data_IF_485142001528
#
_entry.id   IF_485142001528
#
_cell.length_a   1.000
_cell.length_b   1.000
_cell.length_c   1.000
_cell.angle_alpha   90.00
_cell.angle_beta   90.00
_cell.angle_gamma   90.00
#
_symmetry.space_group_name_H-M   'P 1'
#
loop_
_entity.id
_entity.type
_entity.pdbx_description
1 polymer ?
#
# COMPACT_ATOMS: atom_id res chain seq x y z
N UNK A 1 18.27 25.58 30.14
CA UNK A 1 19.03 25.62 28.67
C UNK A 1 18.60 24.83 27.97
N UNK A 2 17.59 24.62 26.76
CA UNK A 2 17.01 23.98 26.08
C UNK A 2 17.98 24.56 24.52
N UNK A 3 18.06 23.58 23.67
CA UNK A 3 18.60 23.25 22.54
C UNK A 3 17.98 22.66 21.92
N UNK A 4 16.73 23.69 20.83
CA UNK A 4 16.47 22.95 20.15
C UNK A 4 17.09 22.32 18.63
N UNK A 5 16.46 21.57 17.76
CA UNK A 5 17.26 20.63 16.74
C UNK A 5 16.22 21.22 14.98
N UNK A 6 15.95 22.41 14.97
CA UNK A 6 15.47 22.87 13.58
C UNK A 6 15.24 21.91 12.78
N UNK A 7 14.56 20.82 12.74
CA UNK A 7 14.33 20.08 11.35
C UNK A 7 14.54 20.94 10.06
N UNK A 8 15.26 20.59 9.03
CA UNK A 8 15.95 21.56 8.05
C UNK A 8 15.12 20.95 6.45
N UNK A 9 13.94 21.44 6.02
CA UNK A 9 13.65 21.33 4.97
C UNK A 9 14.19 20.91 3.66
N UNK A 10 14.39 19.90 3.27
CA UNK A 10 14.73 19.00 1.85
C UNK A 10 14.11 19.22 0.84
N UNK A 11 13.75 20.62 -0.17
CA UNK A 11 12.77 20.93 -1.00
C UNK A 11 13.34 19.60 -2.36
N UNK A 12 12.35 19.18 -2.76
CA UNK A 12 12.49 18.80 -4.62
C UNK A 12 13.60 18.15 -4.90
N UNK A 13 13.49 16.69 -5.82
CA UNK A 13 13.93 16.72 -6.86
C UNK A 13 13.36 15.51 -7.89
N UNK A 14 12.55 15.84 -8.86
CA UNK A 14 12.45 15.15 -10.01
C UNK A 14 11.41 13.85 -10.07
N UNK A 15 10.22 14.04 -10.47
CA UNK A 15 9.34 12.62 -11.27
C UNK A 15 10.26 12.76 -12.73
N UNK A 16 10.79 11.23 -13.15
CA UNK A 16 10.34 11.03 -14.69
C UNK A 16 9.26 10.15 -15.13
N UNK A 17 8.57 10.96 -15.94
CA UNK A 17 7.25 10.41 -17.02
C UNK A 17 7.79 10.43 -17.96
N UNK A 18 8.29 9.53 -18.70
CA UNK A 18 7.68 8.97 -20.15
C UNK A 18 8.39 7.95 -20.77
N UNK A 19 7.85 6.82 -20.99
CA UNK A 19 8.32 6.31 -22.96
C UNK A 19 6.85 6.54 -23.56
N UNK A 20 6.73 7.57 -24.63
CA UNK A 20 6.31 6.71 -25.84
C UNK A 20 7.24 6.55 -27.22
N UNK A 21 6.61 5.52 -27.79
CA UNK A 21 6.90 5.26 -29.30
C UNK A 21 7.38 3.55 -29.44
N UNK A 22 6.43 2.48 -29.81
CA UNK A 22 6.69 1.59 -30.58
C UNK A 22 7.29 2.02 -32.64
N UNK A 23 8.14 1.01 -32.57
CA UNK A 23 8.74 0.48 -33.69
C UNK A 23 9.57 -0.83 -33.78
N UNK A 24 9.00 -2.20 -34.02
CA UNK A 24 8.82 -2.68 -35.46
C UNK A 24 10.42 -3.43 -35.70
N UNK A 25 10.44 -4.37 -35.65
CA UNK A 25 11.51 -5.93 -35.96
C UNK A 25 11.98 -5.11 -37.98
N UNK A 26 13.41 -5.17 -37.99
CA UNK A 26 13.53 -6.03 -39.71
C UNK A 26 15.09 -6.44 -38.92
N UNK A 27 14.80 -7.64 -39.94
CA UNK A 27 16.11 -8.47 -39.84
C UNK A 27 16.97 -7.92 -41.09
N UNK A 28 17.92 -7.71 -41.30
CA UNK A 28 18.80 -7.56 -42.11
C UNK A 28 20.69 -8.84 -41.59
N UNK A 29 20.28 -9.83 -42.77
CA UNK A 29 22.06 -10.25 -42.65
C UNK A 29 22.91 -9.80 -43.68
N UNK A 30 24.00 -9.82 -42.94
CA UNK A 30 25.48 -9.08 -43.27
C UNK A 30 26.53 -10.00 -42.77
N UNK A 31 27.33 -11.06 -43.47
CA UNK A 31 28.56 -11.83 -43.02
C UNK A 31 29.90 -10.62 -43.24
N UNK A 32 30.23 -10.63 -42.78
CA UNK A 32 32.11 -10.22 -43.01
C UNK A 32 32.68 -10.48 -42.00
N UNK A 33 34.06 -11.31 -42.38
CA UNK A 33 35.02 -12.03 -41.42
C UNK A 33 36.24 -10.61 -41.53
N UNK A 34 36.44 -10.01 -40.46
CA UNK A 34 37.85 -9.79 -40.06
C UNK A 34 38.39 -9.51 -38.67
N UNK A 35 39.01 -10.13 -38.28
CA UNK A 35 40.34 -10.27 -37.40
C UNK A 35 41.29 -8.93 -36.88
N UNK A 36 40.99 -8.18 -35.64
CA UNK A 36 41.55 -6.90 -35.16
C UNK A 36 41.71 -7.16 -33.50
N UNK A 37 42.02 -7.54 -32.85
CA UNK A 37 42.64 -7.83 -31.17
C UNK A 37 43.16 -6.16 -31.12
N UNK A 38 42.26 -5.40 -30.27
CA UNK A 38 41.79 -4.59 -29.63
C UNK A 38 41.93 -4.71 -28.27
N UNK A 39 43.07 -5.06 -27.63
CA UNK A 39 43.39 -4.22 -26.02
C UNK A 39 41.83 -4.24 -25.35
N UNK A 40 41.41 -4.98 -24.55
CA UNK A 40 40.44 -4.87 -24.12
C UNK A 40 40.54 -3.80 -22.67
N UNK A 41 39.91 -2.40 -22.75
CA UNK A 41 40.50 -1.75 -21.85
C UNK A 41 39.38 -2.34 -20.91
N UNK A 42 39.48 -2.92 -19.71
CA UNK A 42 38.76 -3.07 -18.18
C UNK A 42 38.79 -1.63 -17.80
N UNK A 43 37.96 -0.59 -18.02
CA UNK A 43 37.68 0.83 -17.49
C UNK A 43 36.66 0.35 -16.53
N UNK A 44 37.13 0.32 -15.15
CA UNK A 44 36.94 0.28 -13.96
C UNK A 44 35.40 -0.84 -13.88
N UNK A 45 36.19 -2.18 -13.52
CA UNK A 45 35.51 -2.93 -13.07
C UNK A 45 35.50 -2.37 -11.61
N UNK A 46 35.04 -1.48 -11.00
CA UNK A 46 34.94 -0.78 -9.63
C UNK A 46 34.32 -1.97 -8.91
N UNK A 47 34.47 -2.48 -7.85
CA UNK A 47 34.05 -3.43 -7.15
C UNK A 47 32.45 -3.20 -6.88
N UNK A 48 31.84 -4.81 -7.77
CA UNK A 48 30.59 -5.01 -8.17
C UNK A 48 29.77 -6.64 -7.34
N UNK A 49 31.07 -7.16 -6.87
CA UNK A 49 30.21 -8.04 -6.32
C UNK A 49 29.08 -7.83 -5.21
N UNK A 50 28.28 -8.72 -5.66
CA UNK A 50 26.89 -8.86 -5.54
C UNK A 50 26.45 -9.36 -3.61
N UNK A 51 27.90 -10.06 -3.58
CA UNK A 51 28.21 -10.63 -2.09
C UNK A 51 28.34 -9.33 -1.22
N UNK A 52 29.52 -8.69 -1.66
CA UNK A 52 30.18 -7.52 -0.79
C UNK A 52 28.97 -6.38 -0.85
N UNK A 53 27.93 -6.09 -1.28
CA UNK A 53 27.11 -5.62 -1.72
C UNK A 53 26.00 -5.76 -0.33
N UNK A 54 25.42 -6.94 -0.88
CA UNK A 54 24.85 -7.66 0.44
C UNK A 54 25.25 -7.24 1.64
N UNK A 55 26.45 -7.84 1.79
CA UNK A 55 27.36 -7.33 3.37
C UNK A 55 26.93 -6.24 3.62
N UNK A 56 27.37 -5.47 2.81
CA UNK A 56 27.52 -3.62 3.23
C UNK A 56 26.09 -3.03 3.56
N UNK A 57 25.14 -3.61 2.11
CA UNK A 57 23.86 -3.28 2.91
C UNK A 57 23.20 -4.21 4.26
N UNK A 58 23.46 -5.21 4.04
CA UNK A 58 23.08 -5.64 5.78
C UNK A 58 23.80 -4.82 6.76
N UNK A 59 24.79 -4.12 7.27
CA UNK A 59 25.43 -3.76 7.90
C UNK A 59 24.78 -2.09 8.16
N UNK A 60 24.17 -2.06 6.86
CA UNK A 60 23.39 -0.79 6.47
C UNK A 60 22.11 -0.74 7.41
N UNK A 61 21.49 -1.93 8.01
CA UNK A 61 20.41 -2.55 8.16
C UNK A 61 19.15 -2.19 7.08
N UNK A 62 19.74 -2.79 5.96
CA UNK A 62 18.62 -2.39 4.72
C UNK A 62 17.96 -0.69 4.89
N UNK A 63 18.47 -0.01 4.80
CA UNK A 63 18.30 1.54 4.76
C UNK A 63 17.34 1.69 3.66
N UNK A 64 16.54 2.05 3.26
CA UNK A 64 15.99 2.45 1.91
C UNK A 64 16.17 3.45 1.37
N UNK A 65 16.63 4.21 2.10
CA UNK A 65 17.15 5.92 1.70
C UNK A 65 18.17 5.56 0.84
N UNK A 66 19.64 4.91 1.64
CA UNK A 66 20.54 4.97 1.05
C UNK A 66 20.66 3.50 -0.28
N UNK A 67 19.89 2.45 -0.20
CA UNK A 67 19.46 1.99 -1.10
C UNK A 67 18.81 2.43 -2.52
N UNK A 68 18.33 3.66 -2.52
CA UNK A 68 17.45 4.49 -3.28
C UNK A 68 18.72 5.81 -3.87
N UNK A 69 19.86 6.33 -3.43
CA UNK A 69 20.69 6.94 -3.48
C UNK A 69 21.81 6.13 -4.12
N UNK A 70 21.97 4.90 -4.14
CA UNK A 70 23.06 3.83 -4.37
C UNK A 70 22.86 3.96 -6.07
N UNK A 71 21.04 3.17 -5.91
CA UNK A 71 20.48 3.30 -7.13
C UNK A 71 20.49 4.39 -7.89
N UNK A 72 20.44 5.24 -7.64
CA UNK A 72 21.18 6.94 -8.75
C UNK A 72 22.87 6.67 -8.61
N UNK A 73 23.49 6.22 -8.41
CA UNK A 73 24.68 6.67 -8.86
C UNK A 73 25.42 6.07 -9.87
N UNK A 74 24.90 5.03 -10.52
CA UNK A 74 25.12 4.55 -11.51
C UNK A 74 24.35 3.66 -12.24
N UNK A 75 24.35 3.49 -13.57
CA UNK A 75 23.37 1.93 -14.28
C UNK A 75 23.42 0.66 -13.52
N UNK A 76 24.94 0.60 -13.73
CA UNK A 76 25.34 -0.58 -12.66
C UNK A 76 24.80 -1.19 -11.15
N UNK A 77 24.45 -0.07 -10.63
CA UNK A 77 24.03 -0.15 -9.47
C UNK A 77 22.46 -0.13 -9.48
N UNK A 78 21.98 0.60 -10.14
CA UNK A 78 20.69 0.52 -10.02
C UNK A 78 20.13 -1.04 -11.09
N UNK A 79 21.00 -1.25 -11.68
CA UNK A 79 20.31 -3.11 -12.40
C UNK A 79 20.48 -4.11 -11.08
N UNK A 80 21.78 -3.92 -10.16
CA UNK A 80 21.85 -4.90 -8.73
C UNK A 80 20.95 -4.29 -7.73
N UNK A 81 20.67 -3.20 -7.47
CA UNK A 81 19.28 -2.46 -6.39
C UNK A 81 17.95 -3.45 -7.20
N UNK A 82 17.79 -3.13 -8.59
CA UNK A 82 16.31 -3.40 -8.90
C UNK A 82 16.23 -5.32 -9.01
N UNK A 83 17.72 -5.96 -8.73
CA UNK A 83 17.12 -7.54 -9.07
C UNK A 83 17.28 -8.00 -7.73
N UNK A 84 18.57 -7.25 -7.09
CA UNK A 84 18.66 -7.94 -5.71
C UNK A 84 18.40 -6.90 -4.44
N UNK A 85 18.66 -5.99 -4.17
CA UNK A 85 18.81 -5.11 -3.35
C UNK A 85 17.34 -4.94 -2.66
N UNK A 86 16.41 -4.28 -3.57
CA UNK A 86 15.02 -4.21 -2.89
C UNK A 86 14.55 -5.45 -2.30
N UNK A 87 14.50 -6.94 -3.11
CA UNK A 87 14.17 -8.14 -2.60
C UNK A 87 14.46 -8.43 -1.14
N UNK A 88 15.92 -8.06 -1.08
CA UNK A 88 16.41 -8.50 0.24
C UNK A 88 16.26 -7.32 1.55
N UNK A 89 15.91 -5.86 1.33
CA UNK A 89 15.01 -5.23 1.70
C UNK A 89 13.79 -5.78 2.39
N UNK A 90 12.90 -6.21 1.13
CA UNK A 90 11.57 -6.22 1.04
C UNK A 90 11.15 -7.58 2.17
N UNK A 91 12.30 -8.43 2.05
CA UNK A 91 12.44 -9.80 2.92
C UNK A 91 12.90 -9.36 4.74
N UNK A 92 13.78 -8.87 4.41
CA UNK A 92 14.21 -8.05 5.62
C UNK A 92 12.99 -7.22 6.24
N UNK A 93 12.29 -6.37 6.08
CA UNK A 93 11.27 -5.60 6.77
C UNK A 93 9.84 -6.05 6.90
N UNK A 94 9.41 -7.06 6.11
CA UNK A 94 8.44 -7.97 5.55
C UNK A 94 7.91 -9.08 5.44
N UNK A 95 8.87 -9.87 6.32
CA UNK A 95 9.20 -11.30 6.29
C UNK A 95 7.77 -11.93 6.04
N UNK A 96 6.77 -12.13 6.63
CA UNK A 96 5.44 -12.78 7.09
C UNK A 96 5.15 -12.72 5.92
N UNK A 97 4.89 -11.03 5.37
CA UNK A 97 4.39 -10.78 4.59
C UNK A 97 4.63 -11.17 2.94
N UNK A 98 6.22 -11.06 2.89
CA UNK A 98 6.86 -11.48 1.58
C UNK A 98 6.61 -12.73 1.44
N UNK A 99 6.59 -13.78 2.47
CA UNK A 99 6.74 -14.86 2.37
C UNK A 99 5.32 -15.15 2.01
N UNK A 100 4.17 -14.62 2.53
CA UNK A 100 2.67 -15.59 1.77
C UNK A 100 2.40 -14.15 0.28
N UNK A 101 3.29 -13.55 -0.31
CA UNK A 101 3.16 -13.28 -1.40
C UNK A 101 3.54 -14.25 -2.39
N UNK A 102 4.82 -15.06 -1.97
CA UNK A 102 5.62 -15.61 -2.45
C UNK A 102 5.59 -16.66 -2.28
N UNK A 103 5.16 -17.26 -1.08
CA UNK A 103 4.45 -18.79 -1.23
C UNK A 103 3.87 -19.52 -2.05
N UNK A 104 3.26 -19.21 -2.98
CA UNK A 104 2.40 -20.40 -4.29
C UNK A 104 2.97 -20.11 -5.09
N UNK A 105 3.90 -21.37 -5.40
CA UNK A 105 4.46 -21.86 -6.64
C UNK A 105 3.81 -21.73 -8.12
N UNK A 106 3.31 -20.19 -7.86
CA UNK A 106 2.07 -20.02 -9.05
C UNK A 106 2.69 -19.11 -10.00
N UNK A 107 3.80 -18.27 -9.81
CA UNK A 107 5.26 -17.84 -10.59
C UNK A 107 6.51 -18.45 -10.00
N UNK A 108 7.32 -18.22 -11.70
CA UNK A 108 8.32 -18.53 -10.93
C UNK A 108 9.26 -17.35 -10.03
N UNK A 109 9.48 -17.74 -9.25
CA UNK A 109 10.09 -16.71 -7.66
C UNK A 109 10.62 -15.54 -7.97
N UNK A 110 9.75 -14.82 -8.27
CA UNK A 110 10.85 -13.43 -8.91
C UNK A 110 9.34 -12.29 -9.70
N UNK A 111 8.36 -12.92 -9.74
CA UNK A 111 6.79 -12.13 -10.23
C UNK A 111 6.03 -11.37 -9.66
N UNK A 112 6.82 -10.85 -8.10
CA UNK A 112 5.33 -10.33 -7.65
C UNK A 112 4.69 -8.69 -8.45
N UNK A 113 3.57 -9.22 -8.59
CA UNK A 113 3.30 -7.99 -9.48
C UNK A 113 3.70 -6.52 -9.57
N UNK A 114 4.34 -5.85 -10.31
CA UNK A 114 5.38 -4.76 -10.44
C UNK A 114 6.93 -5.12 -9.82
N UNK A 115 6.84 -6.01 -9.90
CA UNK A 115 8.56 -6.35 -8.93
C UNK A 115 8.63 -5.96 -7.63
N UNK A 116 10.21 -6.20 -7.13
CA UNK A 116 10.90 -5.93 -5.48
C UNK A 116 10.32 -4.64 -5.35
N UNK A 117 10.98 -3.77 -6.51
CA UNK A 117 11.67 -1.83 -6.10
C UNK A 117 9.79 -1.28 -6.51
N UNK A 118 8.77 -2.21 -6.67
CA UNK A 118 7.51 -1.63 -6.08
C UNK A 118 6.90 -2.34 -4.71
N UNK A 119 7.04 -3.10 -4.67
CA UNK A 119 6.64 -3.88 -3.58
C UNK A 119 7.71 -3.00 -2.57
N UNK A 120 9.20 -2.44 -2.28
CA UNK A 120 9.78 -1.34 -1.84
C UNK A 120 9.12 -0.27 -1.44
N UNK A 121 8.96 0.23 -2.65
CA UNK A 121 8.25 1.64 -2.55
C UNK A 121 7.37 1.31 -1.76
N UNK A 122 5.93 0.44 -2.14
CA UNK A 122 4.88 0.40 -1.27
C UNK A 122 5.12 -0.07 0.15
N UNK A 123 6.28 -0.44 0.62
CA UNK A 123 6.20 -0.12 2.33
C UNK A 123 6.84 0.72 2.48
N UNK A 124 7.29 1.69 2.08
CA UNK A 124 8.47 3.16 2.29
C UNK A 124 7.94 3.97 1.90
N UNK A 125 7.32 4.15 1.22
CA UNK A 125 6.59 5.38 0.84
C UNK A 125 5.07 5.81 0.38
N UNK A 126 4.73 6.69 1.41
CA UNK A 126 4.03 7.40 1.09
C UNK A 126 3.78 7.68 0.23
N UNK A 127 2.75 8.15 -0.85
CA UNK A 127 2.38 8.70 -1.67
C UNK A 127 1.82 10.23 -1.42
N UNK A 128 1.54 10.35 -0.47
CA UNK A 128 0.02 11.97 -0.82
C UNK A 128 -0.84 11.23 -1.43
N UNK A 129 -1.44 12.55 -1.52
CA UNK A 129 -2.77 12.94 -2.59
C UNK A 129 -1.99 14.00 -3.52
N UNK A 130 -1.35 14.00 -4.68
CA UNK A 130 -0.55 14.80 -5.14
C UNK A 130 -1.75 15.95 -5.98
N UNK A 131 -2.97 15.08 -6.28
CA UNK A 131 -3.84 15.88 -7.24
C UNK A 131 -4.75 15.63 -6.67
N UNK A 132 -6.34 16.30 -6.62
CA UNK A 132 -7.13 15.89 -6.36
C UNK A 132 -7.90 14.80 -7.16
N UNK A 133 -8.84 14.40 -6.56
CA UNK A 133 -9.71 12.85 -7.19
C UNK A 133 -11.18 13.72 -7.59
N UNK A 134 -11.64 12.94 -8.06
CA UNK A 134 -13.06 13.13 -7.77
C UNK A 134 -13.87 13.19 -6.76
N UNK A 135 -13.66 12.56 -5.44
CA UNK A 135 -14.11 12.66 -4.31
C UNK A 135 -13.27 13.35 -3.11
N UNK A 136 -12.30 13.83 -3.68
CA UNK A 136 -11.09 14.35 -2.55
C UNK A 136 -10.62 15.73 -3.14
N UNK A 137 -11.48 16.73 -3.11
CA UNK A 137 -10.87 17.70 -3.60
C UNK A 137 -10.24 18.82 -2.83
N UNK A 138 -8.63 18.43 -2.64
CA UNK A 138 -7.58 19.19 -1.56
C UNK A 138 -7.48 20.81 -2.01
N UNK A 139 -7.19 21.52 -1.16
CA UNK A 139 -6.81 23.15 -1.63
C UNK A 139 -5.58 22.93 -1.20
N UNK A 140 -4.63 22.07 -1.08
CA UNK A 140 -3.63 22.24 -1.14
C UNK A 140 -2.90 20.52 -1.47
N UNK A 141 -1.73 19.94 -2.06
CA UNK A 141 -1.82 18.54 -2.33
C UNK A 141 -0.92 18.17 -1.26
N UNK A 142 -1.35 17.10 -0.82
CA UNK A 142 -1.02 16.50 0.31
C UNK A 142 0.72 15.23 -0.37
N UNK A 143 1.69 15.87 -0.02
CA UNK A 143 2.85 15.62 -0.46
C UNK A 143 3.66 14.14 0.23
N UNK A 144 3.93 13.02 -0.71
CA UNK A 144 4.50 11.72 -0.64
C UNK A 144 5.45 12.42 0.01
N UNK A 145 5.77 11.26 0.97
CA UNK A 145 6.90 11.50 1.98
C UNK A 145 7.38 9.53 2.28
N UNK A 146 8.98 9.47 2.86
CA UNK A 146 9.30 7.87 3.28
C UNK A 146 8.24 7.56 4.72
N UNK A 147 8.60 6.53 4.57
CA UNK A 147 7.58 6.34 6.20
C UNK A 147 8.80 5.43 6.91
N UNK A 148 8.62 5.93 7.92
CA UNK A 148 9.40 5.11 9.08
C UNK A 148 9.46 3.54 9.04
N UNK A 149 7.98 3.40 9.81
CA UNK A 149 7.87 2.34 10.04
C UNK A 149 6.58 2.34 9.17
N UNK A 150 5.38 1.08 8.34
CA UNK A 150 4.59 0.72 8.25
C UNK A 150 4.49 -1.03 8.69
N UNK A 151 2.96 -1.10 9.11
CA UNK A 151 2.40 -2.09 9.20
C UNK A 151 1.63 -2.31 7.93
N UNK A 152 1.74 -3.37 7.76
CA UNK A 152 0.60 -3.93 6.24
C UNK A 152 -0.02 -5.39 7.49
N UNK A 153 -0.91 -5.51 7.16
CA UNK A 153 -2.31 -6.38 7.85
C UNK A 153 -3.19 -7.09 7.06
N UNK A 154 -3.13 -8.52 6.97
CA UNK A 154 -4.28 -9.18 6.66
C UNK A 154 -5.79 -9.15 7.02
N UNK A 155 -5.63 -8.83 8.45
CA UNK A 155 -6.92 -8.38 8.98
C UNK A 155 -7.14 -7.43 8.43
N UNK A 156 -6.82 -5.92 8.50
CA UNK A 156 -7.26 -4.75 7.64
C UNK A 156 -7.75 -4.93 6.53
N UNK A 157 -6.54 -5.99 6.12
CA UNK A 157 -7.00 -6.32 4.08
C UNK A 157 -8.30 -7.07 4.16
N UNK A 158 -8.86 -7.64 4.92
CA UNK A 158 -10.25 -8.23 4.64
C UNK A 158 -11.36 -7.15 4.75
N UNK A 159 -11.14 -6.02 5.61
CA UNK A 159 -12.34 -4.81 5.49
C UNK A 159 -12.25 -4.44 4.40
N UNK A 160 -11.14 -4.63 3.10
CA UNK A 160 -11.31 -3.91 2.52
C UNK A 160 -12.14 -4.90 0.53
N UNK A 161 -12.59 -6.20 1.28
CA UNK A 161 -13.59 -7.09 0.63
C UNK A 161 -14.87 -7.22 0.77
N UNK A 162 -15.02 -6.84 -0.40
CA UNK A 162 -16.72 -7.49 -0.33
C UNK A 162 -16.82 -9.49 0.41
N UNK A 163 -17.20 -9.54 0.75
CA UNK A 163 -17.74 -10.58 0.85
C UNK A 163 -17.74 -11.80 0.21
N UNK A 164 -18.17 -11.70 -1.35
CA UNK A 164 -18.17 -12.75 -2.51
C UNK A 164 -16.54 -12.71 -2.56
N UNK A 165 -15.39 -11.62 -2.42
CA UNK A 165 -14.11 -12.08 -2.78
C UNK A 165 -13.12 -12.23 -1.20
N UNK A 166 -13.82 -12.59 -0.25
CA UNK A 166 -12.93 -13.06 0.74
C UNK A 166 -12.02 -13.83 0.95
N UNK A 167 -11.98 -14.79 -0.34
CA UNK A 167 -11.02 -15.89 -1.29
C UNK A 167 -9.85 -15.25 -1.14
N UNK A 168 -9.83 -13.60 -1.72
CA UNK A 168 -8.83 -13.19 -1.97
C UNK A 168 -8.32 -12.75 -0.71
N UNK A 169 -6.64 -12.88 -0.95
CA UNK A 169 -5.88 -12.48 0.11
C UNK A 169 -5.58 -10.39 -0.45
N UNK A 170 -5.88 -9.65 0.82
CA UNK A 170 -4.91 -8.17 0.63
C UNK A 170 -4.01 -8.23 1.81
N UNK A 171 -2.84 -7.54 1.80
CA UNK A 171 -2.65 -6.60 3.26
C UNK A 171 -3.07 -5.13 2.95
N UNK A 172 -3.25 -4.56 3.56
CA UNK A 172 -3.62 -2.87 3.86
C UNK A 172 -2.66 -2.61 4.96
N UNK A 173 -1.85 -1.32 4.65
CA UNK A 173 -1.51 -0.55 6.02
C UNK A 173 -2.33 0.42 6.64
N UNK A 174 -1.87 0.78 7.51
CA UNK A 174 -2.68 1.54 8.68
C UNK A 174 -2.58 3.06 7.93
N UNK A 175 -3.17 3.87 7.70
CA UNK A 175 -3.38 5.28 6.92
C UNK A 175 -1.95 6.30 7.47
N UNK A 176 -1.32 7.06 6.81
CA UNK A 176 -0.44 8.04 7.11
C UNK A 176 -1.62 9.55 6.80
N UNK A 177 -1.58 9.90 8.03
CA UNK A 177 -2.04 11.42 8.56
C UNK A 177 -1.62 12.39 7.70
N UNK A 178 -1.92 13.54 6.98
CA UNK A 178 -1.86 14.33 6.37
C UNK A 178 -2.32 15.52 7.25
N UNK A 179 -1.77 16.58 7.25
CA UNK A 179 -2.85 17.28 7.78
C UNK A 179 -3.88 18.34 6.87
N UNK A 180 -5.04 18.46 6.68
CA UNK A 180 -5.86 19.02 5.45
C UNK A 180 -5.69 20.53 5.83
N UNK A 181 -5.16 21.11 4.55
CA UNK A 181 -4.69 22.72 4.28
C UNK A 181 -5.89 23.37 3.63
N UNK A 182 -6.61 23.53 4.61
CA UNK A 182 -8.21 24.45 3.84
C UNK A 182 -9.20 25.17 5.19
N UNK A 183 -9.59 26.14 4.72
CA UNK A 183 -10.48 26.76 5.95
C UNK A 183 -11.44 26.29 6.15
N UNK A 184 -11.40 26.07 7.45
CA UNK A 184 -12.11 24.92 8.64
C UNK A 184 -11.69 23.55 9.14
N UNK A 185 -11.31 23.72 10.31
CA UNK A 185 -10.80 22.55 11.03
C UNK A 185 -11.19 21.46 10.94
N UNK A 186 -11.35 20.33 10.57
CA UNK A 186 -12.27 19.54 11.38
C UNK A 186 -11.81 17.56 10.74
N UNK A 187 -11.10 17.63 9.73
CA UNK A 187 -10.48 16.57 9.43
C UNK A 187 -9.36 16.02 8.37
N UNK A 188 -8.52 15.36 9.33
CA UNK A 188 -7.07 14.65 8.94
C UNK A 188 -7.05 13.64 7.22
N UNK A 189 -6.07 13.73 6.54
CA UNK A 189 -6.34 13.09 5.23
C UNK A 189 -5.66 11.77 5.19
N UNK A 190 -6.37 10.85 5.37
CA UNK A 190 -5.74 9.66 5.37
C UNK A 190 -5.01 9.08 4.45
N UNK A 191 -4.35 8.87 3.88
CA UNK A 191 -3.82 7.51 2.56
C UNK A 191 -3.03 6.67 3.31
N UNK A 192 -3.75 5.38 2.61
CA UNK A 192 -3.21 4.13 2.80
C UNK A 192 -3.03 3.14 1.65
N UNK A 193 -2.15 2.16 1.86
CA UNK A 193 -1.94 1.50 0.59
C UNK A 193 -1.77 -0.27 0.95
N UNK A 194 -1.58 -0.95 -0.21
CA UNK A 194 -1.79 -1.89 0.43
C UNK A 194 -0.99 -3.05 -1.37
N UNK A 195 -1.21 -4.45 -0.82
CA UNK A 195 -1.29 -5.59 -1.99
C UNK A 195 -1.50 -6.24 -1.81
N UNK A 196 -2.32 -7.08 -3.11
CA UNK A 196 -2.95 -8.57 -3.07
C UNK A 196 -1.98 -8.90 -3.45
N UNK A 197 -1.96 -10.42 -2.57
CA UNK A 197 -1.48 -11.84 -3.23
C UNK A 197 -2.74 -12.21 -4.34
N UNK A 198 -1.54 -12.79 -5.59
CA UNK A 198 -1.86 -13.09 -6.78
C UNK A 198 -2.89 -12.49 -7.15
N UNK A 199 -3.02 -10.97 -7.38
CA UNK A 199 -3.91 -10.36 -8.07
C UNK A 199 -4.62 -10.65 -9.51
N UNK A 200 -3.46 -11.40 -10.33
CA UNK A 200 -4.02 -12.24 -11.09
C UNK A 200 -5.24 -12.93 -11.51
N UNK A 201 -5.08 -13.46 -10.73
CA UNK A 201 -5.87 -14.97 -10.67
C UNK A 201 -7.34 -14.87 -9.29
N UNK A 202 -7.11 -13.51 -8.78
CA UNK A 202 -8.56 -13.29 -7.79
C UNK A 202 -9.57 -13.24 -8.25
N UNK A 203 -10.52 -13.29 -7.54
CA UNK A 203 -11.79 -13.11 -7.99
C UNK A 203 -12.16 -11.92 -8.04
N UNK A 204 -11.81 -10.83 -7.42
CA UNK A 204 -11.92 -9.55 -7.74
C UNK A 204 -11.18 -8.94 -8.85
N UNK A 205 -10.13 -9.42 -9.45
CA UNK A 205 -9.84 -8.99 -10.80
C UNK A 205 -10.92 -9.90 -11.67
N UNK A 206 -11.89 -11.26 -11.95
CA UNK A 206 -11.97 -11.29 -12.32
C UNK A 206 -13.51 -10.78 -12.48
N UNK A 207 -14.15 -10.57 -11.70
CA UNK A 207 -15.62 -9.65 -11.50
C UNK A 207 -14.99 -8.58 -12.34
N UNK A 208 -13.61 -7.43 -11.67
CA UNK A 208 -13.99 -6.35 -12.44
C UNK A 208 -13.94 -6.42 -14.32
N UNK A 209 -13.11 -7.15 -14.82
CA UNK A 209 -12.99 -7.76 -16.02
C UNK A 209 -14.53 -8.65 -16.80
N UNK A 210 -15.04 -9.06 -15.80
CA UNK A 210 -16.40 -9.57 -16.26
C UNK A 210 -17.29 -8.26 -15.76
N UNK A 211 -17.40 -7.91 -15.43
CA UNK A 211 -18.33 -6.20 -15.27
C UNK A 211 -18.00 -5.12 -16.01
N UNK A 212 -16.64 -5.28 -17.47
CA UNK A 212 -16.15 -4.26 -17.83
C UNK A 212 -15.26 -3.13 -17.39
N UNK A 213 -15.36 -2.88 -15.84
CA UNK A 213 -14.46 -2.09 -15.30
C UNK A 213 -13.67 -1.46 -16.25
N UNK A 214 -13.97 0.03 -16.41
CA UNK A 214 -13.16 1.08 -17.22
C UNK A 214 -11.83 1.34 -15.90
N UNK A 215 -10.51 1.20 -16.97
CA UNK A 215 -9.32 1.75 -16.08
C UNK A 215 -9.10 3.45 -16.23
N UNK A 216 -8.53 3.90 -14.92
CA UNK A 216 -8.65 5.21 -14.92
C UNK A 216 -7.67 5.86 -15.64
N UNK A 217 -8.38 6.67 -16.61
CA UNK A 217 -7.10 7.54 -17.52
C UNK A 217 -6.17 8.17 -16.99
N UNK A 218 -6.27 8.87 -16.17
CA UNK A 218 -5.71 10.02 -15.39
C UNK A 218 -4.72 9.56 -14.02
N UNK A 219 -5.39 8.54 -13.23
CA UNK A 219 -4.96 7.91 -12.25
C UNK A 219 -3.36 6.67 -12.91
N UNK A 220 -2.68 6.53 -12.06
CA UNK A 220 -2.03 5.77 -12.54
C UNK A 220 -1.00 5.23 -10.80
N UNK A 221 -0.78 3.87 -10.80
CA UNK A 221 -0.63 3.05 -9.75
C UNK A 221 0.98 4.33 -9.06
N UNK A 222 0.98 4.59 -7.78
CA UNK A 222 1.97 5.30 -7.65
C UNK A 222 2.97 4.63 -7.11
N UNK A 223 3.24 3.54 -6.95
CA UNK A 223 4.69 1.93 -6.59
C UNK A 223 4.75 1.71 -7.89
N UNK A 224 4.18 1.70 -9.17
CA UNK A 224 4.49 0.23 -10.45
C UNK A 224 4.65 1.47 -11.57
N UNK A 225 3.02 2.58 -11.61
CA UNK A 225 3.17 3.36 -13.07
C UNK A 225 2.07 2.96 -13.58
N UNK A 226 1.60 1.33 -13.39
CA UNK A 226 0.58 0.48 -14.15
C UNK A 226 -0.59 1.61 -13.85
N UNK A 227 -1.73 1.19 -14.79
CA UNK A 227 -2.74 1.49 -15.21
C UNK A 227 -4.09 1.03 -13.39
N UNK A 228 -4.72 1.56 -13.41
CA UNK A 228 -5.64 1.27 -12.15
C UNK A 228 -7.02 1.36 -12.39
N UNK A 229 -7.70 0.48 -11.72
CA UNK A 229 -9.23 0.15 -11.43
C UNK A 229 -9.63 1.35 -10.12
N UNK A 230 -10.73 2.68 -10.16
CA UNK A 230 -11.32 2.75 -8.91
C UNK A 230 -12.01 1.45 -8.57
N UNK A 231 -11.93 1.40 -7.70
CA UNK A 231 -12.54 0.69 -6.58
C UNK A 231 -13.74 0.89 -6.29
N UNK A 232 -13.99 2.37 -5.64
CA UNK A 232 -15.25 3.19 -5.19
C UNK A 232 -16.31 3.59 -6.57
N UNK A 233 -15.48 3.56 -7.63
CA UNK A 233 -16.52 3.73 -9.11
C UNK A 233 -17.24 2.50 -9.47
N UNK A 234 -16.41 1.21 -9.14
CA UNK A 234 -17.07 -0.11 -9.27
C UNK A 234 -17.93 -0.70 -8.41
N UNK A 235 -18.37 -0.25 -6.91
CA UNK A 235 -18.78 -0.07 -6.29
C UNK A 235 -18.49 -1.32 -5.84
N UNK A 236 -17.42 -1.46 -5.33
CA UNK A 236 -16.60 -2.95 -4.49
C UNK A 236 -16.53 -2.52 -3.15
N UNK A 237 -16.49 -1.48 -2.70
CA UNK A 237 -15.84 -0.54 -1.26
C UNK A 237 -17.27 -1.05 -0.26
N UNK A 238 -16.65 -2.09 0.56
CA UNK A 238 -17.58 -2.49 1.96
C UNK A 238 -17.47 -1.37 2.96
N UNK A 239 -18.29 -1.00 3.44
CA UNK A 239 -18.80 -0.15 4.61
C UNK A 239 -17.60 -0.57 5.65
N UNK A 240 -17.73 -1.86 5.99
CA UNK A 240 -16.46 -2.56 7.05
C UNK A 240 -14.71 -1.67 6.37
N UNK A 241 -14.71 -0.55 5.78
CA UNK A 241 -13.43 -0.12 5.51
C UNK A 241 -13.27 1.13 5.75
N UNK A 242 -14.44 1.73 5.57
CA UNK A 242 -13.95 3.04 6.47
C UNK A 242 -14.26 3.03 7.97
N UNK A 243 -14.88 1.97 8.41
CA UNK A 243 -14.77 1.80 9.59
C UNK A 243 -13.55 1.23 10.13
N UNK A 244 -12.81 0.25 9.29
CA UNK A 244 -11.48 0.09 9.68
C UNK A 244 -9.88 0.80 9.50
N UNK A 245 -10.63 2.07 9.03
CA UNK A 245 -9.74 2.84 8.78
C UNK A 245 -9.74 4.19 9.74
N UNK A 246 -11.07 4.17 10.32
CA UNK A 246 -11.67 5.40 11.31
C UNK A 246 -12.31 6.25 10.94
N UNK A 247 -12.90 6.34 9.06
CA UNK A 247 -13.73 7.17 8.92
C UNK A 247 -14.82 6.96 8.48
N UNK A 248 -15.56 8.49 8.05
CA UNK A 248 -17.11 8.44 7.80
C UNK A 248 -17.41 7.12 6.76
N UNK A 249 -18.36 7.11 6.66
CA UNK A 249 -19.34 6.43 5.49
C UNK A 249 -18.95 6.76 4.47
N UNK A 250 -18.26 6.33 3.28
CA UNK A 250 -18.46 6.79 2.04
C UNK A 250 -17.42 7.96 1.45
N UNK A 251 -16.47 8.39 3.00
CA UNK A 251 -15.47 9.11 2.66
C UNK A 251 -14.49 8.95 2.47
N UNK A 252 -14.29 7.57 1.83
CA UNK A 252 -13.09 6.99 1.20
C UNK A 252 -12.89 6.66 -0.59
N UNK A 253 -11.91 6.79 -1.08
CA UNK A 253 -11.74 6.15 -2.42
C UNK A 253 -10.47 5.42 -2.55
N UNK A 254 -10.32 4.40 -2.92
CA UNK A 254 -8.79 3.54 -3.42
C UNK A 254 -9.26 3.19 -4.64
N UNK A 255 -7.71 2.47 -5.35
CA UNK A 255 -7.63 1.94 -6.52
C UNK A 255 -6.87 1.17 -6.28
N UNK A 256 -7.07 -0.19 -7.26
CA UNK A 256 -6.18 -0.84 -7.56
C UNK A 256 -5.55 -1.52 -9.01
N UNK A 257 -4.62 -1.32 -8.71
CA UNK A 257 -3.72 -1.42 -10.00
C UNK A 257 -3.72 -3.05 -10.53
N UNK A 258 -3.10 -2.96 -12.20
CA UNK A 258 -3.80 -4.05 -12.56
C UNK A 258 -2.29 -5.15 -12.48
N UNK A 259 -0.90 -4.50 -11.58
CA UNK A 259 -0.34 -5.28 -10.63
C UNK A 259 -0.79 -5.87 -9.07
N UNK A 260 -1.94 -5.32 -8.64
CA UNK A 260 -2.26 -5.88 -7.70
C UNK A 260 -2.53 -4.64 -6.40
N UNK A 261 -1.75 -3.23 -6.81
CA UNK A 261 -1.19 -2.69 -5.61
C UNK A 261 -2.34 -1.44 -5.21
N UNK A 262 -2.56 -1.35 -4.45
CA UNK A 262 -3.86 -0.61 -3.83
C UNK A 262 -3.15 0.74 -3.49
N UNK A 263 -3.70 1.74 -3.60
CA UNK A 263 -3.57 3.29 -2.94
C UNK A 263 -4.84 3.63 -2.53
N UNK A 264 -5.16 4.70 -1.13
CA UNK A 264 -6.18 4.87 -1.14
C UNK A 264 -6.33 5.84 -0.13
N UNK A 265 -7.49 7.00 -0.57
CA UNK A 265 -7.49 7.96 0.74
C UNK A 265 -8.73 8.18 1.74
N UNK A 266 -8.64 8.68 2.56
CA UNK A 266 -10.28 8.83 3.66
C UNK A 266 -9.75 10.16 4.15
N UNK A 267 -11.04 10.77 4.65
CA UNK A 267 -11.27 11.53 5.75
C UNK A 267 -11.40 10.96 7.22
N UNK A 268 -10.24 11.26 8.21
CA UNK A 268 -10.21 10.74 9.28
C UNK A 268 -11.07 10.97 10.18
N UNK A 269 -11.79 11.03 10.74
CA UNK A 269 -12.75 11.51 11.99
C UNK A 269 -12.10 11.57 13.05
N UNK A 270 -12.08 13.16 13.45
CA UNK A 270 -11.45 13.11 14.42
C UNK A 270 -12.35 12.51 15.94
N UNK A 271 -11.77 11.99 16.78
CA UNK A 271 -12.07 11.51 17.90
C UNK A 271 -12.78 12.78 18.76
N UNK A 272 -13.75 13.14 18.72
CA UNK A 272 -14.28 14.05 19.65
C UNK A 272 -13.83 13.49 21.18
N UNK A 273 -13.44 14.09 22.11
CA UNK A 273 -12.89 14.32 22.88
C UNK A 273 -14.26 14.88 24.13
N UNK A 274 -15.45 14.08 23.57
CA UNK A 274 -16.66 14.38 24.80
C UNK A 274 -16.68 13.51 25.44
N UNK A 275 -15.62 13.98 26.50
CA UNK A 275 -15.87 12.97 28.05
C UNK A 275 -16.92 13.57 28.51
N UNK A 276 -18.04 13.61 27.97
CA UNK A 276 -18.95 14.27 28.56
C UNK A 276 -20.20 13.07 29.30
N UNK A 277 -19.56 12.40 30.54
CA UNK A 277 -20.97 11.65 30.36
C UNK A 277 -21.91 11.35 31.56
N UNK A 278 -22.96 11.76 30.61
CA UNK A 278 -24.33 12.53 30.90
C UNK A 278 -25.34 10.88 31.28
N UNK A 279 -24.86 10.16 32.75
CA UNK A 279 -25.68 9.08 33.11
C UNK A 279 -26.96 9.90 33.11
N UNK A 280 -27.52 9.95 32.15
CA UNK A 280 -29.30 10.42 32.42
C UNK A 280 -29.65 8.88 32.76
N UNK A 281 -29.89 8.65 34.01
CA UNK A 281 -30.93 7.92 34.79
C UNK A 281 -32.22 7.88 34.37
N UNK A 282 -32.46 6.78 33.95
CA UNK A 282 -33.65 6.48 33.22
C UNK A 282 -34.91 5.66 33.85
N UNK A 283 -35.52 7.05 35.00
CA UNK A 283 -36.13 6.54 35.66
C UNK A 283 -37.47 6.58 34.59
N UNK A 284 -37.53 4.61 34.60
CA UNK A 284 -38.87 4.26 33.57
C UNK A 284 -39.26 3.19 34.69
N UNK A 285 -40.85 4.15 34.93
CA UNK A 285 -41.80 3.00 35.70
C UNK A 285 -42.44 1.83 34.66
N UNK A 286 -42.11 1.11 35.17
CA UNK A 286 -43.36 -0.17 34.32
C UNK A 286 -43.69 -1.30 35.68
N UNK A 287 -45.16 -1.06 35.80
CA UNK A 287 -45.79 -1.45 36.45
C UNK A 287 -46.23 -2.79 35.64
N UNK A 288 -46.06 -3.77 36.54
CA UNK A 288 -47.31 -5.26 36.19
C UNK A 288 -46.35 -6.56 36.54
N UNK A 289 -47.69 -6.98 37.00
CA UNK A 289 -47.14 -9.08 37.73
C UNK A 289 -47.66 -9.16 38.83
N UNK A 290 -48.84 -9.04 39.62
CA UNK A 290 -49.04 -9.64 40.56
C UNK A 290 -49.05 -11.31 40.56
N UNK A 291 -48.01 -11.94 41.27
CA UNK A 291 -48.41 -13.41 41.55
C UNK A 291 -48.44 -13.72 42.92
N UNK A 292 -49.05 -13.44 44.27
CA UNK A 292 -49.18 -14.15 45.83
C UNK A 292 -50.72 -15.30 45.06
N UNK A 293 -50.82 -16.41 45.55
CA UNK A 293 -49.84 -17.39 46.04
C UNK A 293 -50.95 -18.81 46.46
N UNK A 294 -50.60 -19.37 46.67
CA UNK A 294 -50.93 -20.86 47.26
C UNK A 294 -50.34 -21.91 47.84
N UNK A 295 -49.30 -21.87 48.76
CA UNK A 295 -49.45 -22.88 49.63
C UNK A 295 -49.96 -23.98 49.76
N UNK A 296 -50.03 -25.20 49.59
CA UNK A 296 -50.27 -26.26 50.18
C UNK A 296 -49.61 -27.97 50.28
N UNK A 297 -49.23 -28.16 51.16
CA UNK A 297 -48.87 -29.55 51.56
C UNK A 297 -49.51 -30.85 50.88
N UNK A 298 -48.54 -32.10 50.45
CA UNK A 298 -48.55 -32.93 50.96
C UNK A 298 -47.73 -34.48 50.48
N UNK A 299 -47.31 -34.40 51.53
CA UNK A 299 -46.36 -35.88 52.31
C UNK A 299 -45.62 -36.88 52.14
N UNK A 300 -44.73 -37.86 52.70
CA UNK A 300 -44.24 -39.32 52.33
C UNK A 300 -43.01 -39.34 51.53
N UNK A 301 -41.86 -39.45 53.34
CA UNK A 301 -41.45 -40.88 52.99
C UNK A 301 -40.61 -41.63 51.92
N UNK A 302 -39.92 -42.00 51.55
CA UNK A 302 -38.25 -42.29 52.51
C UNK A 302 -37.25 -42.19 51.55
#
# INVERSE_FOLDING_TARGET
MERGRKNQKCSSFCNPSTPGATAAATSISGGGVGGGESYGGNGNSGILDETVLMLVFRSLNWDPHVICVAACVSRRLRAVARRVLFRELCISRAPRMVSALTSDGVAPAGRLGGGWHALAKLLFFCCGCAAPTRFFALDRPALGHFVGVSRFSKTSGRSFLARRFWSDLLFVSDPCEHPAAGRGGGEDLGAYRGVFRGFMRSRTRAWLIGKQAELETRVRCPYCGARVWSMTAAGLVPNSASTRLGSHEGSLEYFVCVNGHLHGYCWLAHLSTDDDDDEADGDDTGDDGKHNEEDEEGNAEF
#
